data_IF_037392197981
#
_entry.id   IF_037392197981
#
_cell.length_a   1.000
_cell.length_b   1.000
_cell.length_c   1.000
_cell.angle_alpha   90.00
_cell.angle_beta   90.00
_cell.angle_gamma   90.00
#
_symmetry.space_group_name_H-M   'P 1'
#
loop_
_entity.id
_entity.type
_entity.pdbx_description
1 polymer ?
#
# COMPACT_ATOMS: atom_id res chain seq x y z
N UNK A 1 -5.63 -33.25 23.76
CA UNK A 1 -4.36 -33.25 23.21
C UNK A 1 -4.66 -31.55 23.25
N UNK A 2 -4.49 -30.60 24.03
CA UNK A 2 -4.75 -29.19 23.89
C UNK A 2 -3.54 -28.74 22.70
N UNK A 3 -4.20 -28.10 21.74
CA UNK A 3 -3.13 -27.99 20.69
C UNK A 3 -3.30 -26.32 21.17
N UNK A 4 -2.56 -25.75 21.62
CA UNK A 4 -1.60 -24.19 21.65
C UNK A 4 -1.79 -23.98 20.28
N UNK A 5 -2.94 -22.87 19.55
CA UNK A 5 -3.42 -22.31 18.66
C UNK A 5 -2.55 -20.79 18.61
N UNK A 6 -1.25 -20.73 18.70
CA UNK A 6 -1.01 -19.08 18.49
C UNK A 6 -1.19 -18.74 17.88
N UNK A 7 -2.07 -17.57 17.89
CA UNK A 7 -2.34 -16.54 16.88
C UNK A 7 -1.56 -15.74 16.08
N UNK A 8 -1.57 -15.52 14.74
CA UNK A 8 -0.37 -14.93 14.43
C UNK A 8 -0.02 -13.47 15.57
N UNK A 9 -1.03 -12.63 15.83
CA UNK A 9 -0.96 -11.56 16.80
C UNK A 9 -1.52 -11.50 17.82
N UNK A 10 -1.02 -12.37 18.50
CA UNK A 10 -1.47 -12.61 19.90
C UNK A 10 -0.36 -11.70 20.74
N UNK A 11 -1.05 -11.05 21.81
CA UNK A 11 -0.23 -10.31 22.83
C UNK A 11 0.83 -9.22 21.91
N UNK A 12 0.36 -8.73 20.64
CA UNK A 12 1.02 -7.98 19.66
C UNK A 12 0.80 -6.36 20.10
N UNK A 13 1.81 -5.53 20.35
CA UNK A 13 1.73 -4.43 21.08
C UNK A 13 2.05 -3.55 19.49
N UNK A 14 1.07 -2.06 19.53
CA UNK A 14 0.79 -1.55 19.13
C UNK A 14 1.07 -0.39 19.70
N UNK A 15 1.35 1.35 18.95
CA UNK A 15 1.24 2.12 19.67
C UNK A 15 0.92 3.45 18.53
N UNK A 16 -0.17 3.89 19.28
CA UNK A 16 -0.97 4.81 18.29
C UNK A 16 -0.96 6.21 18.79
N UNK A 17 -0.42 7.36 18.07
CA UNK A 17 -0.40 8.74 19.26
C UNK A 17 0.40 8.75 20.41
N UNK A 18 1.31 7.89 20.79
CA UNK A 18 2.07 7.42 22.02
C UNK A 18 1.14 6.41 22.93
N UNK A 19 0.02 6.35 22.66
CA UNK A 19 -0.82 5.28 23.31
C UNK A 19 -0.75 3.34 23.02
N UNK A 20 -0.26 2.71 23.65
CA UNK A 20 0.20 1.74 23.28
C UNK A 20 -1.30 1.05 23.49
N UNK A 21 -1.61 -0.16 22.68
CA UNK A 21 -2.84 -1.27 22.08
C UNK A 21 -2.28 -2.31 21.88
N UNK A 22 -2.68 -3.32 23.25
CA UNK A 22 -2.49 -4.75 23.17
C UNK A 22 -3.29 -5.95 22.31
N UNK A 23 -3.03 -6.66 21.40
CA UNK A 23 -4.05 -7.70 21.39
C UNK A 23 -3.54 -8.79 22.03
N UNK A 24 -5.22 -9.10 22.10
CA UNK A 24 -5.91 -10.62 22.58
C UNK A 24 -5.12 -11.77 22.18
N UNK A 25 -5.65 -12.77 23.09
CA UNK A 25 -4.71 -14.17 22.73
C UNK A 25 -5.52 -14.70 21.25
N UNK A 26 -6.52 -14.33 20.73
CA UNK A 26 -6.88 -14.41 19.15
C UNK A 26 -5.95 -13.42 18.29
N UNK A 27 -4.92 -12.65 18.60
CA UNK A 27 -4.56 -11.78 18.04
C UNK A 27 -5.26 -10.66 17.09
N UNK A 28 -6.23 -9.85 18.21
CA UNK A 28 -7.52 -9.16 17.81
C UNK A 28 -7.28 -7.86 18.79
N UNK A 29 -7.32 -6.46 18.61
CA UNK A 29 -7.51 -5.17 19.05
C UNK A 29 -8.41 -4.75 19.46
N UNK A 30 -9.04 -4.13 20.47
CA UNK A 30 -10.15 -3.53 20.61
C UNK A 30 -10.66 -2.04 19.98
N UNK A 31 -11.08 -2.03 18.73
CA UNK A 31 -11.73 -1.03 18.32
C UNK A 31 -12.36 0.17 19.07
N UNK A 32 -12.70 -0.34 20.01
CA UNK A 32 -13.38 0.65 20.86
C UNK A 32 -12.54 1.29 21.91
N UNK A 33 -11.61 0.26 22.26
CA UNK A 33 -10.47 0.90 23.31
C UNK A 33 -9.35 2.22 22.68
N UNK A 34 -9.02 1.46 21.30
CA UNK A 34 -8.68 2.88 20.31
C UNK A 34 -9.42 4.28 20.42
N UNK A 35 -10.45 4.15 19.44
CA UNK A 35 -11.81 4.85 19.25
C UNK A 35 -11.56 5.62 21.03
N UNK A 36 -11.54 5.18 22.31
CA UNK A 36 -11.90 6.20 22.96
C UNK A 36 -10.57 6.95 23.43
N UNK A 37 -9.51 6.22 23.71
CA UNK A 37 -8.06 6.99 24.09
C UNK A 37 -8.02 7.90 23.30
N UNK A 38 -7.73 7.43 22.11
CA UNK A 38 -7.48 8.73 21.19
C UNK A 38 -8.45 9.84 20.86
N UNK A 39 -9.46 9.64 21.38
CA UNK A 39 -10.83 10.91 21.75
C UNK A 39 -11.54 11.15 20.41
N UNK A 40 -11.79 9.92 19.63
CA UNK A 40 -12.05 10.41 18.32
C UNK A 40 -13.46 10.62 18.14
N UNK A 41 -13.48 11.31 17.01
CA UNK A 41 -15.52 11.57 16.92
C UNK A 41 -16.37 10.65 17.27
N UNK A 42 -17.37 11.29 17.76
CA UNK A 42 -18.71 10.57 18.09
C UNK A 42 -18.95 9.40 16.90
N UNK A 43 -19.10 10.21 15.87
CA UNK A 43 -19.48 10.08 14.17
C UNK A 43 -18.43 8.52 13.72
N UNK A 44 -17.31 8.74 14.65
CA UNK A 44 -16.22 7.54 13.98
C UNK A 44 -15.96 6.38 15.03
N UNK A 45 -17.35 6.12 15.68
CA UNK A 45 -17.01 5.14 16.85
C UNK A 45 -17.44 3.67 15.56
N UNK A 46 -17.02 2.75 16.15
CA UNK A 46 -16.64 1.37 15.93
C UNK A 46 -18.46 1.02 15.48
N UNK A 47 -19.01 1.26 16.41
CA UNK A 47 -20.20 0.96 16.30
C UNK A 47 -21.14 1.71 15.18
N UNK A 48 -20.75 2.69 14.59
CA UNK A 48 -21.21 3.60 13.56
C UNK A 48 -20.38 2.96 12.10
N UNK A 49 -19.52 2.26 12.40
CA UNK A 49 -18.73 2.34 10.77
C UNK A 49 -19.91 1.10 10.14
N UNK A 50 -20.17 1.72 8.63
CA UNK A 50 -21.16 0.74 7.80
C UNK A 50 -20.96 0.65 6.48
N UNK A 51 -21.37 -0.22 5.72
CA UNK A 51 -21.49 -0.67 4.78
C UNK A 51 -20.44 -1.73 4.49
N UNK A 52 -20.44 -2.23 2.74
CA UNK A 52 -20.18 -3.45 2.39
C UNK A 52 -18.59 -4.28 3.04
N UNK A 53 -17.64 -2.97 2.90
CA UNK A 53 -16.39 -3.50 3.48
C UNK A 53 -16.49 -3.78 5.05
N UNK A 54 -17.07 -3.84 6.09
CA UNK A 54 -17.55 -3.69 7.01
C UNK A 54 -18.12 -5.32 7.15
N UNK A 55 -19.15 -5.48 6.75
CA UNK A 55 -20.19 -6.54 6.48
C UNK A 55 -19.28 -7.64 5.94
N UNK A 56 -17.78 -7.61 4.92
CA UNK A 56 -16.99 -8.27 4.44
C UNK A 56 -16.41 -8.94 5.28
N UNK A 57 -15.66 -8.20 6.17
CA UNK A 57 -14.77 -8.24 7.15
C UNK A 57 -15.41 -8.97 8.65
N UNK A 58 -16.65 -9.04 8.62
CA UNK A 58 -17.75 -9.19 9.85
C UNK A 58 -17.73 -10.82 9.46
N UNK A 59 -17.97 -10.65 8.00
CA UNK A 59 -18.52 -12.56 7.50
C UNK A 59 -16.79 -12.98 7.49
N UNK A 60 -15.98 -12.84 7.24
CA UNK A 60 -14.65 -13.77 6.77
C UNK A 60 -14.01 -13.45 8.58
N UNK A 61 -14.54 -13.05 9.58
CA UNK A 61 -14.30 -13.07 11.29
C UNK A 61 -12.93 -12.33 11.56
N UNK A 62 -12.47 -11.34 9.89
CA UNK A 62 -12.19 -10.12 10.57
C UNK A 62 -12.50 -9.05 11.64
N UNK A 63 -13.49 -8.82 11.53
CA UNK A 63 -13.96 -8.15 12.92
C UNK A 63 -15.47 -8.66 13.33
N UNK A 64 -15.21 -8.74 14.91
CA UNK A 64 -16.15 -9.03 15.96
C UNK A 64 -16.82 -7.89 16.34
N UNK A 65 -18.09 -7.80 16.28
CA UNK A 65 -19.20 -6.48 16.96
C UNK A 65 -19.94 -7.26 17.94
N UNK A 66 -19.89 -6.95 19.11
CA UNK A 66 -20.76 -7.30 20.01
C UNK A 66 -21.86 -6.30 20.98
N UNK A 67 -22.82 -6.09 20.77
CA UNK A 67 -23.95 -5.44 21.74
C UNK A 67 -23.77 -6.28 23.12
N UNK A 68 -23.00 -5.58 23.94
CA UNK A 68 -23.07 -6.20 25.02
C UNK A 68 -24.33 -5.68 26.09
N UNK A 69 -25.35 -5.38 25.56
CA UNK A 69 -26.49 -4.53 25.91
C UNK A 69 -26.21 -3.20 26.59
N UNK A 70 -26.48 -2.93 28.57
CA UNK A 70 -25.90 -1.56 28.76
C UNK A 70 -24.60 -0.89 28.81
N UNK A 71 -23.73 -2.12 29.24
CA UNK A 71 -22.35 -1.93 28.42
C UNK A 71 -21.80 -1.54 27.47
N UNK A 72 -22.60 -1.45 26.76
CA UNK A 72 -22.40 -1.02 25.34
C UNK A 72 -21.93 -1.78 24.54
N UNK A 73 -20.57 -1.33 23.30
CA UNK A 73 -20.63 -2.12 22.13
C UNK A 73 -19.34 -2.20 21.96
N UNK A 74 -18.36 -4.17 22.25
CA UNK A 74 -17.58 -4.03 21.80
C UNK A 74 -17.06 -4.12 20.78
N UNK A 75 -16.15 -4.07 19.92
CA UNK A 75 -15.80 -4.14 18.44
C UNK A 75 -14.04 -4.49 18.46
N UNK A 76 -14.16 -6.30 18.33
CA UNK A 76 -12.50 -6.56 18.41
C UNK A 76 -12.12 -6.97 16.76
N UNK A 77 -10.94 -6.45 16.34
CA UNK A 77 -10.84 -6.84 14.80
C UNK A 77 -9.19 -7.49 14.89
N UNK A 78 -8.97 -7.97 13.92
CA UNK A 78 -8.05 -8.55 13.82
C UNK A 78 -7.14 -7.21 12.45
N UNK A 79 -5.31 -7.43 12.48
CA UNK A 79 -4.54 -6.12 12.17
C UNK A 79 -4.83 -5.45 10.45
N UNK A 80 -5.51 -6.39 9.88
CA UNK A 80 -6.67 -5.88 8.83
C UNK A 80 -7.86 -5.37 9.02
N UNK A 81 -8.52 -5.68 9.67
CA UNK A 81 -9.65 -4.89 9.75
C UNK A 81 -9.34 -3.15 10.60
N UNK A 82 -8.27 -3.42 11.98
CA UNK A 82 -7.81 -2.19 11.98
C UNK A 82 -7.09 -1.35 11.56
N UNK A 83 -6.26 -1.76 10.54
CA UNK A 83 -6.18 -1.10 9.47
C UNK A 83 -7.12 -0.44 8.62
N UNK A 84 -7.94 -1.29 7.93
CA UNK A 84 -9.44 -0.81 7.60
C UNK A 84 -10.56 -0.05 8.23
N UNK A 85 -10.40 0.09 9.48
CA UNK A 85 -11.19 0.48 10.10
C UNK A 85 -10.27 2.46 10.15
N UNK A 86 -8.94 1.88 10.70
CA UNK A 86 -8.06 3.83 10.57
C UNK A 86 -8.09 3.79 9.59
N UNK A 87 -8.61 3.83 8.31
CA UNK A 87 -8.23 4.46 7.08
C UNK A 87 -9.85 4.89 6.65
N UNK A 88 -11.04 4.28 7.39
CA UNK A 88 -12.34 5.00 7.53
C UNK A 88 -12.21 5.98 8.44
N UNK A 89 -11.51 5.90 9.39
CA UNK A 89 -11.29 6.94 10.28
C UNK A 89 -10.80 8.30 9.60
N UNK A 90 -9.71 8.32 9.31
CA UNK A 90 -9.02 9.10 8.84
C UNK A 90 -8.57 8.74 7.37
N UNK A 91 -9.15 9.48 6.19
CA UNK A 91 -8.54 9.96 4.67
C UNK A 91 -7.24 9.93 4.60
N UNK A 92 -6.34 10.62 5.55
CA UNK A 92 -5.20 11.19 5.50
C UNK A 92 -4.40 9.97 5.84
N UNK A 93 -4.36 9.26 6.84
CA UNK A 93 -3.83 8.12 7.11
C UNK A 93 -3.91 6.72 6.41
N UNK A 94 -4.67 6.89 5.20
CA UNK A 94 -5.45 6.18 4.45
C UNK A 94 -4.82 6.64 3.24
N UNK A 95 -4.06 7.54 2.63
CA UNK A 95 -3.51 8.12 1.87
C UNK A 95 -2.27 8.19 2.03
N UNK A 96 -1.73 7.77 3.31
CA UNK A 96 -0.28 8.03 3.99
C UNK A 96 -0.36 6.05 3.37
N UNK A 97 -0.93 5.30 4.11
CA UNK A 97 -0.80 3.31 3.73
C UNK A 97 -0.46 3.63 2.52
N UNK A 98 -1.02 4.29 1.37
CA UNK A 98 -0.92 4.24 0.13
C UNK A 98 0.38 4.99 -0.74
N UNK A 99 0.57 6.12 0.03
CA UNK A 99 2.21 6.71 -0.26
C UNK A 99 2.92 5.64 0.28
N UNK A 100 2.97 4.95 1.18
CA UNK A 100 3.85 3.84 1.68
C UNK A 100 4.13 2.60 0.95
N UNK A 101 2.67 2.49 0.25
CA UNK A 101 2.89 1.29 -0.39
C UNK A 101 3.12 1.24 -1.74
N UNK A 102 2.72 2.50 -2.39
CA UNK A 102 3.30 2.75 -3.80
C UNK A 102 4.77 2.76 -3.71
N UNK A 103 5.45 3.69 -2.93
CA UNK A 103 7.01 3.65 -2.98
C UNK A 103 7.76 2.49 -2.38
N UNK A 104 7.01 1.64 -1.41
CA UNK A 104 8.38 0.38 -1.54
C UNK A 104 7.60 -0.45 -2.76
N UNK A 105 6.40 -0.49 -3.47
CA UNK A 105 6.28 -1.49 -4.98
C UNK A 105 7.22 -0.74 -6.24
N UNK A 106 7.43 0.39 -6.05
CA UNK A 106 8.39 1.01 -6.73
C UNK A 106 9.60 0.43 -6.86
N UNK A 107 10.38 0.06 -6.10
CA UNK A 107 11.33 -0.46 -5.58
C UNK A 107 11.19 -2.09 -6.53
N UNK A 108 12.02 -2.63 -7.21
CA UNK A 108 11.36 -3.79 -8.30
C UNK A 108 11.86 -5.50 -7.65
N UNK A 109 12.91 -5.17 -6.64
CA UNK A 109 13.43 -6.18 -6.07
C UNK A 109 12.57 -6.43 -4.71
N UNK A 110 11.86 -5.44 -4.30
CA UNK A 110 11.08 -5.48 -3.05
C UNK A 110 10.00 -5.94 -3.69
N UNK A 111 8.73 -5.48 -4.59
CA UNK A 111 7.77 -5.73 -4.75
C UNK A 111 8.13 -7.03 -5.43
N UNK A 112 8.99 -7.83 -6.29
CA UNK A 112 9.14 -9.44 -6.26
C UNK A 112 9.27 -10.20 -4.72
N UNK A 113 9.98 -9.21 -3.78
CA UNK A 113 10.13 -10.13 -2.38
C UNK A 113 8.47 -10.23 -1.87
N UNK A 114 7.70 -8.95 -1.95
CA UNK A 114 5.93 -8.85 -2.09
C UNK A 114 5.32 -9.92 -2.15
N UNK A 115 5.51 -10.25 -3.72
CA UNK A 115 4.60 -11.25 -4.87
C UNK A 115 5.23 -12.55 -4.26
N UNK A 116 6.72 -13.20 -4.05
CA UNK A 116 7.15 -13.99 -3.43
C UNK A 116 6.10 -14.79 -1.92
N UNK A 117 6.34 -13.37 -1.37
CA UNK A 117 5.73 -13.43 -0.29
C UNK A 117 4.22 -14.13 -0.07
N UNK A 118 3.88 -13.05 -0.87
CA UNK A 118 2.00 -13.23 -0.90
C UNK A 118 1.74 -14.44 -1.42
N UNK A 119 2.30 -15.30 -2.72
CA UNK A 119 2.51 -16.62 -2.99
C UNK A 119 2.34 -17.87 -1.86
N UNK A 120 3.63 -17.43 -1.08
CA UNK A 120 4.09 -18.17 0.40
C UNK A 120 2.82 -18.25 1.22
N UNK A 121 1.75 -17.45 1.34
CA UNK A 121 0.88 -17.18 2.37
C UNK A 121 -0.50 -17.09 1.74
N UNK A 122 -0.80 -17.53 0.28
CA UNK A 122 -1.45 -18.71 -0.24
C UNK A 122 -2.44 -17.41 -0.60
N UNK A 123 -1.67 -16.34 -1.06
CA UNK A 123 -2.77 -14.84 -1.53
C UNK A 123 -2.52 -14.83 -2.97
N UNK A 124 -2.33 -15.87 -3.74
CA UNK A 124 -1.99 -16.21 -5.12
C UNK A 124 -2.60 -15.33 -6.43
N UNK A 125 -3.86 -15.28 -6.14
CA UNK A 125 -4.77 -13.89 -7.07
C UNK A 125 -4.08 -12.82 -6.72
N UNK A 126 -4.03 -12.16 -5.19
CA UNK A 126 -3.31 -10.81 -5.42
C UNK A 126 -1.77 -10.59 -5.46
N UNK A 127 -0.90 -12.15 -5.49
CA UNK A 127 0.18 -11.94 -6.09
C UNK A 127 0.54 -11.90 -7.55
N UNK A 128 -0.82 -12.71 -8.51
CA UNK A 128 -0.50 -12.61 -9.77
C UNK A 128 -1.06 -11.28 -10.34
N UNK A 129 -1.67 -10.42 -9.56
CA UNK A 129 -2.45 -9.00 -10.04
C UNK A 129 -1.04 -8.09 -10.06
N UNK A 130 -0.46 -8.33 -8.85
CA UNK A 130 1.04 -7.39 -8.66
C UNK A 130 1.96 -7.72 -9.66
N UNK A 131 2.01 -8.97 -10.02
CA UNK A 131 3.10 -9.75 -11.26
C UNK A 131 2.77 -8.75 -12.24
N UNK A 132 1.54 -9.38 -12.83
CA UNK A 132 0.99 -8.65 -14.21
C UNK A 132 0.88 -6.75 -14.10
N UNK A 133 1.20 -6.04 -13.09
CA UNK A 133 1.11 -4.85 -13.07
C UNK A 133 2.80 -4.31 -13.59
N UNK A 134 3.57 -5.18 -12.66
CA UNK A 134 5.39 -4.69 -13.38
C UNK A 134 5.59 -5.35 -14.64
N UNK A 135 4.93 -6.07 -15.27
CA UNK A 135 5.09 -6.58 -16.49
C UNK A 135 4.36 -6.16 -17.97
N UNK A 136 3.38 -5.22 -17.17
CA UNK A 136 2.78 -4.48 -18.30
C UNK A 136 2.97 -3.02 -17.72
N UNK A 137 3.56 -2.38 -16.76
CA UNK A 137 4.25 -0.95 -16.93
C UNK A 137 5.23 -0.53 -17.70
N UNK A 138 6.30 -1.38 -18.00
CA UNK A 138 7.47 -0.67 -18.97
C UNK A 138 6.91 -1.05 -20.38
N UNK A 139 5.99 -2.13 -21.38
CA UNK A 139 5.47 -2.09 -22.68
C UNK A 139 4.73 -1.40 -22.82
N UNK A 140 3.74 -0.55 -21.74
CA UNK A 140 2.72 0.60 -21.37
C UNK A 140 3.16 1.51 -21.42
N UNK A 141 4.60 2.04 -21.25
CA UNK A 141 5.24 3.67 -21.11
C UNK A 141 5.85 3.59 -22.75
N UNK A 142 6.18 2.65 -23.03
CA UNK A 142 6.77 2.52 -24.22
C UNK A 142 5.67 2.66 -25.42
N UNK A 143 4.75 2.20 -25.20
CA UNK A 143 3.61 2.17 -26.59
C UNK A 143 2.82 3.22 -26.17
N UNK A 144 3.15 4.34 -24.83
CA UNK A 144 2.24 5.75 -24.87
C UNK A 144 3.57 6.56 -25.64
N UNK A 145 4.78 6.42 -25.27
CA UNK A 145 5.75 7.21 -25.60
C UNK A 145 5.94 6.87 -27.39
N UNK A 146 5.76 5.87 -27.06
CA UNK A 146 5.39 5.51 -28.81
C UNK A 146 4.58 6.22 -30.11
N UNK A 147 3.10 6.60 -29.21
CA UNK A 147 2.29 7.78 -29.81
C UNK A 147 2.77 9.12 -29.86
N UNK A 148 3.62 9.62 -28.87
CA UNK A 148 4.11 10.80 -28.75
C UNK A 148 5.21 11.22 -29.87
N UNK A 149 4.24 11.34 -31.44
CA UNK A 149 5.57 11.91 -32.24
C UNK A 149 6.04 13.52 -31.76
N UNK A 150 7.48 13.82 -31.74
CA UNK A 150 7.89 15.15 -31.67
C UNK A 150 7.01 15.69 -32.99
N UNK A 151 6.35 17.06 -32.55
CA UNK A 151 5.87 18.15 -33.45
C UNK A 151 6.86 18.45 -34.34
N UNK A 152 6.74 18.93 -35.94
CA UNK A 152 7.18 19.21 -36.70
C UNK A 152 8.51 20.17 -36.18
N UNK A 153 8.31 21.08 -35.36
CA UNK A 153 9.33 22.32 -34.85
C UNK A 153 10.28 21.58 -33.55
N UNK A 154 9.98 20.49 -32.81
CA UNK A 154 10.62 19.71 -32.19
C UNK A 154 11.43 18.87 -33.12
N UNK A 155 10.99 18.44 -34.21
CA UNK A 155 11.89 17.10 -34.95
C UNK A 155 13.05 18.33 -35.15
N UNK A 156 12.48 19.58 -36.21
CA UNK A 156 13.80 20.54 -36.41
C UNK A 156 14.51 20.58 -35.48
N UNK A 157 14.34 21.08 -33.92
CA UNK A 157 15.00 21.57 -32.40
C UNK A 157 15.74 20.36 -32.46
N UNK A 158 15.45 19.02 -32.61
CA UNK A 158 16.12 17.53 -32.77
C UNK A 158 17.18 17.37 -33.07
N UNK A 159 16.71 17.48 -34.68
CA UNK A 159 17.91 17.28 -35.62
C UNK A 159 19.18 18.60 -35.60
N UNK A 160 19.11 19.65 -35.29
CA UNK A 160 19.96 21.04 -34.77
C UNK A 160 20.56 20.55 -34.08
N UNK A 161 20.13 19.78 -33.08
CA UNK A 161 20.49 19.72 -31.54
C UNK A 161 21.59 18.88 -32.24
N UNK A 162 21.40 17.29 -33.01
CA UNK A 162 21.88 16.44 -32.97
C UNK A 162 23.08 16.45 -34.26
N UNK A 163 22.77 17.45 -34.83
CA UNK A 163 24.20 18.27 -35.63
C UNK A 163 24.99 19.25 -35.00
N UNK A 164 24.82 19.72 -33.93
CA UNK A 164 25.74 20.38 -32.77
C UNK A 164 26.35 19.35 -32.05
N UNK A 165 25.72 18.24 -32.12
CA UNK A 165 26.16 17.56 -31.04
C UNK A 165 27.36 16.38 -32.08
N UNK A 166 27.11 16.27 -33.08
CA UNK A 166 28.03 15.71 -33.72
C UNK A 166 29.23 16.68 -34.46
N UNK A 167 29.03 17.73 -34.29
CA UNK A 167 29.97 18.66 -34.40
C UNK A 167 30.88 18.93 -33.62
N UNK A 168 30.57 19.43 -32.78
CA UNK A 168 31.31 18.98 -31.46
C UNK A 168 31.82 18.01 -30.96
N UNK A 169 31.21 16.35 -31.06
CA UNK A 169 32.27 15.47 -31.24
C UNK A 169 33.51 15.28 -32.56
N UNK A 170 33.45 15.64 -33.26
CA UNK A 170 34.12 15.67 -34.79
C UNK A 170 35.26 16.45 -34.46
N UNK A 171 35.43 17.71 -33.68
CA UNK A 171 35.82 18.84 -33.35
C UNK A 171 37.23 18.37 -32.08
N UNK A 172 35.99 18.00 -31.45
CA UNK A 172 36.77 16.52 -30.28
C UNK A 172 37.62 15.63 -30.64
N UNK A 173 37.48 15.33 -31.50
CA UNK A 173 37.96 14.01 -31.92
C UNK A 173 39.58 14.78 -32.80
N UNK A 174 39.06 15.48 -33.75
CA UNK A 174 40.30 16.33 -34.77
C UNK A 174 41.16 16.96 -33.56
N UNK A 175 41.07 17.69 -32.45
CA UNK A 175 41.80 18.35 -31.30
C UNK A 175 42.29 17.53 -30.69
N UNK A 176 41.90 15.63 -30.54
CA UNK A 176 42.51 14.50 -29.87
C UNK A 176 43.52 13.96 -30.52
N UNK A 177 43.92 14.56 -31.91
CA UNK A 177 45.26 13.86 -33.28
C UNK A 177 46.67 15.02 -33.16
N UNK A 178 46.15 15.58 -32.30
CA UNK A 178 47.31 16.92 -32.32
C UNK A 178 48.57 16.49 -31.44
N UNK A 179 48.42 16.10 -30.31
CA UNK A 179 49.15 15.05 -29.51
C UNK A 179 49.80 13.54 -29.38
#
# INVERSE_FOLDING_TARGET
MNIDIKHKHAGHLITIEGHPFKANNAGMWSLTEIWQTLKLPKAKAPGRWRGKEKDRLSQSQNLDVRNLGNAGHRALATKRAAIEYAAWVSPEFKDMVFDAFEAILEMPEVAQAVTDKMRQLGYDHSAALLEREKDNRAPALRAMNRGRSLSPAQKERQRMNNRVCAEANRLRKAGHDWH
#
